data_IF_865758691396
#
_entry.id   IF_865758691396
#
_cell.length_a   1.000
_cell.length_b   1.000
_cell.length_c   1.000
_cell.angle_alpha   90.00
_cell.angle_beta   90.00
_cell.angle_gamma   90.00
#
_symmetry.space_group_name_H-M   'P 1'
#
loop_
_entity.id
_entity.type
_entity.pdbx_description
1 polymer ?
#
# COMPACT_ATOMS: atom_id res chain seq x y z
N UNK A 1 -35.94 35.88 38.54
CA UNK A 1 -36.12 37.16 38.86
C UNK A 1 -37.60 37.50 38.35
N UNK A 2 -38.51 38.22 39.74
CA UNK A 2 -39.58 38.28 39.11
C UNK A 2 -40.03 39.66 38.04
N UNK A 3 -40.25 39.15 37.16
CA UNK A 3 -40.44 40.26 36.19
C UNK A 3 -41.96 41.29 36.70
N UNK A 4 -42.69 40.56 37.51
CA UNK A 4 -43.65 41.56 38.05
C UNK A 4 -43.51 42.33 39.38
N UNK A 5 -41.90 41.60 39.83
CA UNK A 5 -41.86 43.16 41.18
C UNK A 5 -41.23 43.84 40.52
N UNK A 6 -40.54 44.07 39.17
CA UNK A 6 -39.60 44.99 38.56
C UNK A 6 -40.44 46.13 38.04
N UNK A 7 -41.83 45.05 37.44
CA UNK A 7 -43.28 45.77 37.13
C UNK A 7 -43.71 47.13 38.27
N UNK A 8 -43.89 46.33 39.40
CA UNK A 8 -44.31 47.50 40.45
C UNK A 8 -43.69 48.41 40.54
N UNK A 9 -42.13 48.18 40.64
CA UNK A 9 -40.92 49.01 41.12
C UNK A 9 -41.20 50.57 39.74
N UNK A 10 -41.17 49.70 38.44
CA UNK A 10 -41.18 51.24 37.96
C UNK A 10 -42.01 51.81 37.65
N UNK A 11 -43.99 51.49 38.16
CA UNK A 11 -44.69 51.79 37.36
C UNK A 11 -45.41 53.05 39.07
N UNK A 12 -44.84 53.67 40.26
CA UNK A 12 -44.77 54.43 41.17
C UNK A 12 -46.18 55.38 41.08
N UNK A 13 -47.07 54.60 41.98
CA UNK A 13 -48.35 55.45 42.25
C UNK A 13 -49.14 56.68 41.06
N UNK A 14 -48.85 56.17 39.75
CA UNK A 14 -49.66 57.05 38.73
C UNK A 14 -50.60 56.11 38.07
N UNK A 15 -51.75 56.57 38.25
CA UNK A 15 -52.88 56.20 37.67
C UNK A 15 -52.73 57.07 36.45
N UNK A 16 -52.53 56.94 34.99
CA UNK A 16 -52.46 57.50 33.82
C UNK A 16 -54.09 58.27 33.98
N UNK A 17 -54.00 59.34 33.58
CA UNK A 17 -54.96 60.59 33.62
C UNK A 17 -55.61 61.30 32.28
N UNK A 18 -54.81 60.90 31.08
CA UNK A 18 -55.14 61.00 29.51
C UNK A 18 -54.39 59.72 28.74
N UNK A 19 -54.95 60.02 27.56
CA UNK A 19 -54.93 58.56 26.79
C UNK A 19 -52.98 59.09 25.94
N UNK A 20 -52.60 60.26 25.79
CA UNK A 20 -51.45 60.56 26.17
C UNK A 20 -50.43 59.84 27.34
N UNK A 21 -51.03 59.51 28.14
CA UNK A 21 -49.96 59.22 29.23
C UNK A 21 -50.29 57.48 29.47
N UNK A 22 -51.25 56.79 28.96
CA UNK A 22 -51.29 55.75 28.39
C UNK A 22 -50.22 55.37 27.38
N UNK A 23 -50.30 55.80 26.05
CA UNK A 23 -49.59 55.63 25.09
C UNK A 23 -47.94 55.52 25.73
N UNK A 24 -47.49 56.60 26.61
CA UNK A 24 -46.15 57.21 27.12
C UNK A 24 -45.82 55.24 27.97
N UNK A 25 -46.74 54.98 28.49
CA UNK A 25 -45.87 53.83 29.94
C UNK A 25 -46.48 52.94 28.57
N UNK A 26 -47.20 52.36 27.23
CA UNK A 26 -46.84 51.55 26.62
C UNK A 26 -45.74 51.33 25.81
N UNK A 27 -45.17 52.23 25.39
CA UNK A 27 -43.98 52.28 24.72
C UNK A 27 -42.88 52.56 25.58
N UNK A 28 -42.81 52.65 26.82
CA UNK A 28 -41.96 52.09 27.78
C UNK A 28 -41.84 50.64 28.17
N UNK A 29 -43.03 50.33 27.96
CA UNK A 29 -42.55 48.96 28.45
C UNK A 29 -42.58 47.94 27.13
N UNK A 30 -42.94 48.43 25.86
CA UNK A 30 -42.54 47.44 24.98
C UNK A 30 -41.20 47.86 24.43
N UNK A 31 -40.92 49.10 24.25
CA UNK A 31 -39.32 49.25 23.90
C UNK A 31 -37.97 48.39 24.46
N UNK A 32 -37.90 47.75 25.71
CA UNK A 32 -36.97 46.72 25.83
C UNK A 32 -37.41 45.43 25.52
N UNK A 33 -38.55 45.09 24.88
CA UNK A 33 -39.21 44.04 24.40
C UNK A 33 -39.05 43.79 23.47
N UNK A 34 -39.01 44.70 22.45
CA UNK A 34 -38.07 45.51 20.85
C UNK A 34 -36.79 44.95 20.75
N UNK A 35 -35.84 46.03 21.84
CA UNK A 35 -34.55 45.74 21.82
C UNK A 35 -33.75 44.46 22.24
N UNK A 36 -34.41 43.43 23.16
CA UNK A 36 -34.18 42.80 23.12
C UNK A 36 -34.81 41.70 22.06
N UNK A 37 -35.86 41.61 21.12
CA UNK A 37 -35.83 41.12 19.86
C UNK A 37 -35.24 41.16 19.21
N UNK A 38 -34.74 42.60 18.59
CA UNK A 38 -33.88 42.98 17.88
C UNK A 38 -31.88 42.40 18.10
N UNK A 39 -31.78 42.26 19.15
CA UNK A 39 -30.34 41.69 19.48
C UNK A 39 -30.82 40.20 19.24
N UNK A 40 -31.50 39.21 19.58
CA UNK A 40 -32.08 37.75 19.54
C UNK A 40 -32.08 37.73 17.66
N UNK A 41 -32.66 38.70 17.21
CA UNK A 41 -32.56 38.55 15.69
C UNK A 41 -31.09 38.85 15.21
N UNK A 42 -30.56 39.75 15.60
CA UNK A 42 -28.76 39.66 15.19
C UNK A 42 -28.10 38.55 15.89
N UNK A 43 -27.84 37.97 16.63
CA UNK A 43 -27.75 36.98 17.20
C UNK A 43 -27.82 35.49 16.47
N UNK A 44 -29.12 35.37 16.03
CA UNK A 44 -29.90 33.57 15.41
C UNK A 44 -29.16 34.64 13.82
N UNK A 45 -29.34 35.50 13.15
CA UNK A 45 -28.74 36.04 12.05
C UNK A 45 -27.17 35.47 11.85
N UNK A 46 -26.01 36.10 12.80
CA UNK A 46 -24.96 35.76 13.29
C UNK A 46 -24.58 34.53 12.70
N UNK A 47 -25.85 33.53 14.02
CA UNK A 47 -25.46 31.85 13.68
C UNK A 47 -25.93 31.51 12.86
N UNK A 48 -26.64 31.32 11.92
CA UNK A 48 -27.11 31.10 10.98
C UNK A 48 -26.14 30.95 9.78
N UNK A 49 -25.02 32.42 9.46
CA UNK A 49 -24.04 32.62 8.60
C UNK A 49 -23.01 31.45 9.35
N UNK A 50 -22.13 31.75 10.94
CA UNK A 50 -21.90 30.46 10.99
C UNK A 50 -22.23 28.83 10.57
N UNK A 51 -23.29 28.54 10.77
CA UNK A 51 -23.92 27.28 10.70
C UNK A 51 -23.42 27.05 8.89
N UNK A 52 -23.62 28.26 8.06
CA UNK A 52 -23.53 28.22 6.95
C UNK A 52 -22.11 27.93 6.47
N UNK A 53 -21.13 28.69 7.09
CA UNK A 53 -19.49 28.69 6.74
C UNK A 53 -19.21 27.16 7.00
N UNK A 54 -19.84 26.46 8.32
CA UNK A 54 -19.35 25.34 8.89
C UNK A 54 -19.81 24.32 8.43
N UNK A 55 -21.60 24.37 7.56
CA UNK A 55 -21.67 23.61 6.36
C UNK A 55 -20.73 23.41 5.43
N UNK A 56 -20.33 24.47 4.67
CA UNK A 56 -19.47 24.49 3.16
C UNK A 56 -18.44 23.90 3.44
N UNK A 57 -17.51 24.26 4.49
CA UNK A 57 -15.92 23.64 5.42
C UNK A 57 -16.37 21.70 5.63
N UNK A 58 -17.52 21.52 6.32
CA UNK A 58 -18.14 20.35 6.09
C UNK A 58 -18.12 19.31 4.66
N UNK A 59 -19.12 19.62 3.82
CA UNK A 59 -18.97 19.43 2.35
C UNK A 59 -17.46 19.35 2.07
N UNK A 60 -16.77 20.40 1.93
CA UNK A 60 -15.66 20.52 1.29
C UNK A 60 -14.65 19.52 2.09
N UNK A 61 -14.39 19.14 3.27
CA UNK A 61 -14.08 18.26 4.04
C UNK A 61 -14.16 16.47 3.54
N UNK A 62 -15.69 16.44 3.65
CA UNK A 62 -16.62 14.84 2.72
C UNK A 62 -15.77 15.00 1.65
N UNK A 63 -15.65 15.91 0.67
CA UNK A 63 -15.23 15.92 -0.41
C UNK A 63 -13.85 15.35 -0.84
N UNK A 64 -12.75 16.18 0.27
CA UNK A 64 -11.89 15.89 0.04
C UNK A 64 -10.92 13.89 0.77
N UNK A 65 -11.78 13.61 1.57
CA UNK A 65 -12.04 12.42 2.53
C UNK A 65 -12.09 11.31 1.20
N UNK A 66 -13.41 11.59 0.29
CA UNK A 66 -13.53 10.76 -0.83
C UNK A 66 -12.75 10.60 -1.55
N UNK A 67 -11.75 11.76 -2.23
CA UNK A 67 -10.69 11.51 -2.59
C UNK A 67 -9.68 10.72 -2.09
N UNK A 68 -9.00 11.39 -0.94
CA UNK A 68 -8.00 10.61 -0.17
C UNK A 68 -8.34 8.91 -0.31
N UNK A 69 -9.43 8.42 0.07
CA UNK A 69 -10.60 7.13 0.07
C UNK A 69 -9.86 6.31 -1.37
N UNK A 70 -10.35 7.12 -2.43
CA UNK A 70 -9.86 6.73 -4.14
C UNK A 70 -8.72 6.84 -4.29
N UNK A 71 -7.78 7.45 -3.58
CA UNK A 71 -5.93 7.62 -3.93
C UNK A 71 -5.45 6.59 -3.45
N UNK A 72 -6.31 6.22 -2.15
CA UNK A 72 -5.48 4.93 -1.19
C UNK A 72 -5.98 3.58 -2.09
N UNK A 73 -6.91 3.69 -2.37
CA UNK A 73 -7.49 2.46 -3.10
C UNK A 73 -6.16 2.05 -3.98
N UNK A 74 -6.01 2.99 -4.89
CA UNK A 74 -5.40 3.35 -5.86
C UNK A 74 -4.36 2.55 -5.44
N UNK A 75 -3.55 3.39 -5.16
CA UNK A 75 -1.92 3.43 -4.41
C UNK A 75 -1.71 1.64 -3.87
N UNK A 76 -2.88 1.24 -2.94
CA UNK A 76 -2.80 -0.39 -2.35
C UNK A 76 -2.98 -0.94 -3.78
N UNK A 77 -3.87 -1.00 -4.68
CA UNK A 77 -3.43 -1.95 -6.09
C UNK A 77 -2.06 -1.78 -6.33
N UNK A 78 -2.26 -0.74 -6.97
CA UNK A 78 -0.53 -0.45 -7.58
C UNK A 78 0.52 -1.01 -7.25
N UNK A 79 1.00 -0.88 -5.56
CA UNK A 79 1.82 -1.87 -4.92
C UNK A 79 1.80 -3.05 -4.63
N UNK A 80 0.46 -4.02 -4.86
CA UNK A 80 0.07 -5.42 -4.90
C UNK A 80 1.05 -5.76 -6.36
N UNK A 81 0.03 -5.30 -7.48
CA UNK A 81 0.98 -5.62 -8.75
C UNK A 81 2.27 -5.47 -9.07
N UNK A 82 3.17 -4.20 -8.41
CA UNK A 82 4.15 -4.22 -8.29
C UNK A 82 5.22 -5.28 -7.62
N UNK A 83 4.55 -5.28 -6.47
CA UNK A 83 5.33 -6.70 -5.69
C UNK A 83 4.99 -7.76 -6.37
N UNK A 84 3.51 -8.24 -7.16
CA UNK A 84 3.64 -9.78 -7.65
C UNK A 84 4.77 -9.51 -9.11
N UNK A 85 4.97 -8.58 -9.83
CA UNK A 85 6.04 -8.36 -10.43
C UNK A 85 7.52 -8.84 -10.74
N UNK A 86 7.84 -7.74 -9.07
CA UNK A 86 8.89 -7.74 -8.62
C UNK A 86 9.61 -9.28 -8.39
N UNK A 87 8.53 -9.90 -7.70
CA UNK A 87 8.52 -11.39 -7.27
C UNK A 87 8.58 -12.65 -8.84
N UNK A 88 7.97 -12.10 -9.86
CA UNK A 88 8.55 -12.97 -10.90
C UNK A 88 9.53 -12.34 -11.58
N UNK A 89 10.07 -11.32 -11.62
CA UNK A 89 11.40 -11.31 -12.02
C UNK A 89 12.53 -12.02 -11.03
N UNK A 90 12.37 -11.38 -9.83
CA UNK A 90 13.49 -12.21 -9.22
C UNK A 90 13.66 -13.69 -9.48
N UNK A 91 12.03 -14.12 -9.74
CA UNK A 91 12.31 -15.47 -10.26
C UNK A 91 12.67 -16.07 -11.13
N UNK A 92 12.63 -15.03 -12.26
CA UNK A 92 13.41 -15.21 -13.40
C UNK A 92 14.69 -15.04 -13.16
N UNK A 93 14.95 -14.09 -12.73
CA UNK A 93 16.52 -13.70 -12.79
C UNK A 93 17.18 -14.73 -11.93
N UNK A 94 17.20 -15.41 -10.92
CA UNK A 94 17.65 -16.49 -9.97
C UNK A 94 17.51 -17.79 -11.08
N UNK A 95 16.64 -17.80 -11.79
CA UNK A 95 16.16 -19.63 -12.47
C UNK A 95 18.03 -19.15 -13.67
N UNK A 96 17.32 -17.95 -14.24
CA UNK A 96 18.85 -18.00 -15.06
C UNK A 96 19.95 -17.86 -14.98
N UNK A 97 20.45 -16.97 -13.66
CA UNK A 97 21.68 -17.19 -12.92
C UNK A 97 22.20 -18.31 -12.95
N UNK A 98 21.26 -19.65 -11.96
CA UNK A 98 21.35 -20.46 -11.48
C UNK A 98 21.69 -21.37 -13.08
N UNK A 99 21.06 -21.44 -13.98
CA UNK A 99 21.44 -21.99 -15.38
C UNK A 99 22.53 -21.68 -15.95
N UNK A 100 22.87 -20.25 -16.12
CA UNK A 100 24.02 -19.95 -16.58
C UNK A 100 24.78 -20.22 -15.82
N UNK A 101 25.32 -20.28 -14.31
CA UNK A 101 26.59 -20.03 -13.85
C UNK A 101 26.81 -22.06 -13.80
N UNK A 102 25.38 -23.07 -14.01
CA UNK A 102 25.70 -24.15 -13.94
C UNK A 102 25.98 -24.57 -15.02
N UNK A 103 26.10 -24.05 -16.29
CA UNK A 103 25.94 -24.03 -17.84
C UNK A 103 28.00 -23.82 -18.32
N UNK A 104 27.96 -22.65 -17.70
CA UNK A 104 29.36 -22.45 -17.21
C UNK A 104 29.92 -23.50 -16.91
N UNK A 105 29.97 -23.66 -15.47
CA UNK A 105 30.80 -24.96 -14.86
C UNK A 105 30.54 -26.40 -15.38
N UNK A 106 29.94 -26.51 -16.53
CA UNK A 106 29.76 -27.74 -16.72
C UNK A 106 30.47 -27.47 -18.41
N UNK A 107 31.00 -26.20 -18.90
CA UNK A 107 31.30 -26.03 -19.96
C UNK A 107 32.83 -26.53 -20.55
N UNK A 108 33.29 -26.86 -19.56
CA UNK A 108 35.03 -28.07 -20.02
C UNK A 108 34.40 -29.48 -20.03
N UNK A 109 33.24 -29.91 -19.31
CA UNK A 109 33.21 -31.64 -19.15
C UNK A 109 32.47 -32.26 -20.27
N UNK A 110 33.19 -32.90 -20.20
CA UNK A 110 32.61 -34.15 -21.46
C UNK A 110 32.03 -35.57 -20.75
N UNK A 111 30.70 -35.61 -21.46
CA UNK A 111 30.05 -36.71 -20.86
C UNK A 111 30.08 -38.14 -21.85
N UNK A 112 31.16 -38.93 -21.74
CA UNK A 112 30.91 -39.86 -22.57
C UNK A 112 29.95 -40.79 -22.24
N UNK A 113 28.81 -41.30 -23.13
CA UNK A 113 27.82 -42.62 -22.44
C UNK A 113 28.41 -43.68 -23.36
N UNK A 114 27.28 -44.79 -22.80
CA UNK A 114 27.52 -45.99 -22.70
C UNK A 114 28.71 -46.44 -22.47
N UNK A 115 29.68 -46.57 -21.97
CA UNK A 115 30.60 -46.89 -21.48
C UNK A 115 30.54 -48.12 -20.99
N UNK A 116 31.08 -48.88 -21.37
CA UNK A 116 30.36 -50.91 -20.34
C UNK A 116 31.32 -50.52 -19.03
N UNK A 117 30.70 -51.19 -18.21
CA UNK A 117 30.95 -51.48 -16.92
C UNK A 117 31.89 -52.40 -16.55
N UNK A 118 33.34 -52.51 -16.25
CA UNK A 118 33.98 -53.85 -16.28
C UNK A 118 34.67 -54.23 -15.03
N UNK A 119 34.41 -54.89 -14.47
CA UNK A 119 35.29 -55.11 -13.12
C UNK A 119 36.23 -55.22 -13.33
N UNK A 120 37.18 -54.14 -12.58
CA UNK A 120 38.82 -53.69 -12.85
C UNK A 120 38.96 -52.46 -13.78
N UNK A 121 38.71 -51.56 -14.14
CA UNK A 121 39.08 -51.12 -15.39
C UNK A 121 39.16 -49.85 -14.20
N UNK A 122 40.10 -49.31 -14.90
CA UNK A 122 40.72 -47.53 -14.82
C UNK A 122 39.63 -46.74 -16.08
N UNK A 123 39.03 -46.21 -15.11
CA UNK A 123 38.25 -44.68 -16.07
C UNK A 123 39.32 -44.14 -16.98
N UNK A 124 40.27 -43.94 -16.21
CA UNK A 124 41.74 -43.23 -16.98
C UNK A 124 42.43 -43.52 -18.15
N UNK A 125 42.46 -45.00 -18.07
CA UNK A 125 43.28 -46.29 -18.84
C UNK A 125 41.51 -46.05 -20.70
N UNK A 126 40.45 -46.06 -20.07
CA UNK A 126 39.63 -46.28 -20.97
C UNK A 126 39.50 -45.10 -21.47
N UNK A 127 39.44 -43.64 -21.08
CA UNK A 127 39.83 -42.10 -21.69
C UNK A 127 40.56 -42.05 -22.56
N UNK A 128 42.08 -42.95 -21.91
CA UNK A 128 43.38 -42.79 -22.85
C UNK A 128 42.94 -43.94 -24.42
N UNK A 129 42.20 -45.18 -24.39
CA UNK A 129 41.85 -45.64 -25.15
C UNK A 129 40.73 -44.86 -26.56
N UNK A 130 39.80 -44.66 -25.83
CA UNK A 130 39.08 -43.22 -26.69
C UNK A 130 39.70 -42.91 -27.22
N UNK A 131 40.70 -41.41 -26.74
CA UNK A 131 40.95 -40.46 -27.55
C UNK A 131 42.08 -40.86 -28.47
N UNK A 132 42.62 -41.96 -28.30
CA UNK A 132 44.10 -42.70 -29.17
C UNK A 132 42.79 -43.46 -30.45
N UNK A 133 41.60 -43.85 -30.35
CA UNK A 133 41.31 -43.88 -31.00
C UNK A 133 40.44 -42.99 -32.10
N UNK A 134 40.18 -41.65 -31.05
CA UNK A 134 39.92 -40.54 -32.15
C UNK A 134 41.22 -39.74 -32.52
N UNK A 135 42.03 -40.36 -32.12
CA UNK A 135 43.57 -39.45 -32.82
C UNK A 135 43.59 -38.13 -32.27
N UNK A 136 43.18 -37.81 -30.77
CA UNK A 136 43.14 -37.20 -29.85
C UNK A 136 44.63 -36.86 -28.99
N UNK A 137 45.71 -36.04 -29.34
CA UNK A 137 46.31 -36.32 -28.06
C UNK A 137 45.84 -35.68 -26.12
N UNK A 138 45.74 -36.87 -25.54
CA UNK A 138 45.73 -36.67 -24.36
C UNK A 138 46.18 -37.19 -23.32
N UNK A 139 46.61 -36.33 -22.36
CA UNK A 139 47.83 -36.07 -20.73
C UNK A 139 46.80 -36.61 -20.17
N UNK A 140 47.68 -36.41 -18.60
CA UNK A 140 47.08 -36.87 -17.57
C UNK A 140 46.67 -35.82 -17.19
N UNK A 141 48.00 -34.23 -17.59
CA UNK A 141 47.10 -33.30 -17.23
C UNK A 141 46.05 -32.67 -17.49
N UNK A 142 45.33 -33.20 -18.67
CA UNK A 142 44.33 -32.40 -19.31
C UNK A 142 43.07 -32.59 -18.96
N UNK A 143 42.98 -34.34 -17.66
CA UNK A 143 41.73 -34.19 -16.98
C UNK A 143 41.79 -34.29 -15.30
N UNK A 144 40.98 -33.35 -14.91
CA UNK A 144 40.96 -32.91 -13.69
C UNK A 144 40.53 -33.96 -13.28
N UNK A 145 39.17 -34.71 -13.30
CA UNK A 145 38.58 -35.86 -12.51
C UNK A 145 37.93 -36.42 -13.25
N UNK A 146 38.03 -37.71 -13.61
CA UNK A 146 36.69 -38.90 -14.07
C UNK A 146 36.30 -39.57 -13.19
N UNK A 147 35.20 -39.86 -13.51
CA UNK A 147 33.89 -41.02 -12.49
C UNK A 147 32.61 -40.99 -13.13
N UNK A 148 32.18 -42.14 -12.81
CA UNK A 148 30.72 -42.31 -13.30
C UNK A 148 29.41 -41.17 -12.15
N UNK A 149 28.65 -41.36 -13.06
CA UNK A 149 27.27 -40.40 -12.35
C UNK A 149 26.60 -41.69 -12.03
N UNK A 150 25.81 -41.52 -10.98
CA UNK A 150 24.85 -42.58 -10.62
C UNK A 150 23.24 -42.12 -11.27
N UNK A 151 23.20 -43.17 -12.31
CA UNK A 151 21.86 -43.58 -12.69
C UNK A 151 20.86 -43.85 -12.43
N UNK A 152 19.27 -43.17 -11.99
CA UNK A 152 18.32 -43.67 -11.10
C UNK A 152 17.58 -45.19 -12.59
N UNK A 153 17.61 -45.96 -12.36
CA UNK A 153 16.86 -46.94 -12.80
C UNK A 153 17.50 -48.05 -13.78
N UNK A 154 18.90 -48.56 -12.81
CA UNK A 154 19.58 -50.11 -13.85
C UNK A 154 20.20 -49.89 -15.04
N UNK A 155 20.14 -48.51 -15.66
CA UNK A 155 20.95 -48.24 -17.03
C UNK A 155 22.27 -48.33 -16.54
N UNK A 156 23.11 -48.06 -17.82
CA UNK A 156 24.73 -47.78 -17.64
C UNK A 156 25.31 -46.71 -17.00
N UNK A 157 26.19 -46.24 -16.30
CA UNK A 157 25.99 -45.04 -15.93
C UNK A 157 26.95 -44.34 -16.73
N UNK A 158 26.78 -43.09 -16.34
CA UNK A 158 27.98 -42.49 -17.72
C UNK A 158 28.71 -41.46 -16.93
N UNK A 159 30.04 -41.34 -17.55
CA UNK A 159 31.18 -41.14 -17.04
C UNK A 159 30.83 -39.13 -17.49
N UNK A 160 31.44 -38.76 -16.29
CA UNK A 160 31.94 -37.31 -16.30
C UNK A 160 33.56 -37.62 -16.65
N UNK A 161 34.07 -36.44 -16.83
CA UNK A 161 35.51 -36.01 -17.64
C UNK A 161 35.29 -34.47 -17.49
#
# INVERSE_FOLDING_TARGET
MDAFAVLSKALGDKTPSSNKELTKVLIEMFSPIMAAMTEVKASVSSFEESLKFHSQGFNEFRSELKTVRQELSEVKKRSLEDERERHQLVKQLRRKEIVDLKQYSRRTNLEPKRVPITEKKDLGQTLHKVATCLSVPLSDHDVHVVHRVPTKGGGLPNIIV
#
